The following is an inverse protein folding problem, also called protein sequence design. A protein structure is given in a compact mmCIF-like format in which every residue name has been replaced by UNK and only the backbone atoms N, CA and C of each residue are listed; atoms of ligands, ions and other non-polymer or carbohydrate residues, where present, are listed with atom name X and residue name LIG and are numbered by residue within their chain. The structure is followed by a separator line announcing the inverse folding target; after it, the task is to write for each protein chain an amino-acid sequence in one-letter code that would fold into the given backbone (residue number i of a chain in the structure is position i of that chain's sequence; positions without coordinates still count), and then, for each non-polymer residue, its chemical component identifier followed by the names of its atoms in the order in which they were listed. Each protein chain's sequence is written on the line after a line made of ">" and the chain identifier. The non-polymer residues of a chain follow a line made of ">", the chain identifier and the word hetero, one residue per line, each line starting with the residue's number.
data_IF_145877250658
#
_entry.id   IF_145877250658
#
_cell.length_a   1.000
_cell.length_b   1.000
_cell.length_c   1.000
_cell.angle_alpha   90.00
_cell.angle_beta   90.00
_cell.angle_gamma   90.00
#
_symmetry.space_group_name_H-M   'P 1'
#
loop_
_entity.id
_entity.type
_entity.pdbx_description
1 polymer ?
#
# COMPACT_ATOMS: atom_id res chain seq x y z
N UNK A 1 -0.76 -53.07 3.44
CA UNK A 1 -1.19 -52.57 4.96
C UNK A 1 -1.77 -50.98 4.37
N UNK A 2 -2.82 -50.76 4.76
CA UNK A 2 -3.31 -49.57 4.43
C UNK A 2 -2.85 -48.64 5.79
N UNK A 3 -1.71 -48.10 5.84
CA UNK A 3 -1.58 -47.13 7.01
C UNK A 3 -2.53 -45.87 6.96
N UNK A 4 -3.06 -45.42 7.62
CA UNK A 4 -4.28 -44.47 8.22
C UNK A 4 -3.40 -43.14 7.75
N UNK A 5 -3.39 -42.53 6.46
CA UNK A 5 -2.60 -41.20 6.15
C UNK A 5 -3.29 -40.38 6.20
N UNK A 6 -3.72 -40.16 7.67
CA UNK A 6 -3.66 -38.38 8.60
C UNK A 6 -2.84 -37.54 8.53
N UNK A 7 -1.55 -38.11 8.84
CA UNK A 7 -0.84 -37.12 8.87
C UNK A 7 -0.14 -36.16 7.58
N UNK A 8 -0.62 -37.19 6.55
CA UNK A 8 -0.49 -36.80 5.05
C UNK A 8 -1.49 -35.66 4.91
N UNK A 9 -2.58 -36.27 5.19
CA UNK A 9 -3.78 -35.59 5.57
C UNK A 9 -3.93 -33.62 5.85
N UNK A 10 -3.33 -34.29 7.43
CA UNK A 10 -3.42 -33.08 8.07
C UNK A 10 -2.59 -32.04 7.33
N UNK A 11 -1.52 -32.42 7.22
CA UNK A 11 -0.28 -31.58 6.80
C UNK A 11 -1.04 -30.73 5.25
N UNK A 12 -1.41 -31.57 4.43
CA UNK A 12 -1.72 -31.00 3.04
C UNK A 12 -2.71 -29.87 3.10
N UNK A 13 -3.85 -30.11 4.80
CA UNK A 13 -5.23 -29.67 4.58
C UNK A 13 -4.71 -27.84 6.21
N UNK A 14 -3.59 -28.25 6.64
CA UNK A 14 -2.53 -26.69 7.01
C UNK A 14 -2.11 -26.33 5.70
N UNK A 15 -1.51 -26.96 4.96
CA UNK A 15 -0.50 -26.09 4.02
C UNK A 15 -1.50 -25.07 2.91
N UNK A 16 -2.70 -26.16 2.76
CA UNK A 16 -3.84 -25.62 1.89
C UNK A 16 -4.40 -24.68 2.79
N UNK A 17 -4.86 -24.32 3.92
CA UNK A 17 -5.67 -23.34 4.36
C UNK A 17 -4.84 -22.10 4.52
N UNK A 18 -3.45 -22.32 4.49
CA UNK A 18 -2.53 -21.28 5.03
C UNK A 18 -2.19 -20.50 4.01
N UNK A 19 -1.89 -21.18 2.42
CA UNK A 19 -1.65 -20.39 1.27
C UNK A 19 -3.18 -20.05 0.69
N UNK A 20 -4.14 -20.73 1.15
CA UNK A 20 -5.68 -19.40 0.76
C UNK A 20 -5.50 -18.08 1.79
N UNK A 21 -5.52 -18.73 3.22
CA UNK A 21 -5.44 -17.58 3.89
C UNK A 21 -4.86 -16.23 3.77
N UNK A 22 -3.37 -16.87 3.69
CA UNK A 22 -2.40 -15.17 3.09
C UNK A 22 -2.68 -14.96 1.51
N UNK A 23 -3.30 -15.70 0.79
CA UNK A 23 -3.86 -14.81 -0.46
C UNK A 23 -4.59 -14.03 -0.86
N UNK A 24 -5.72 -14.12 0.21
CA UNK A 24 -7.20 -13.82 0.92
C UNK A 24 -6.56 -12.25 1.34
N UNK A 25 -5.76 -12.22 2.46
CA UNK A 25 -5.30 -11.17 3.10
C UNK A 25 -4.61 -10.59 1.99
N UNK A 26 -4.16 -11.02 1.15
CA UNK A 26 -3.28 -10.02 0.01
C UNK A 26 -4.18 -9.39 -1.34
N UNK A 27 -5.50 -10.47 -1.32
CA UNK A 27 -6.12 -9.86 -2.29
C UNK A 27 -7.98 -8.65 -2.07
N UNK A 28 -7.21 -8.40 -0.46
CA UNK A 28 -8.51 -7.28 -0.44
C UNK A 28 -7.52 -6.26 0.41
N UNK A 29 -5.94 -6.20 -0.16
CA UNK A 29 -5.11 -5.15 -0.22
C UNK A 29 -4.21 -5.40 -1.35
N UNK A 30 -4.78 -5.32 -2.83
CA UNK A 30 -3.57 -5.54 -3.86
C UNK A 30 -2.65 -4.21 -3.82
N UNK A 31 -2.59 -3.45 -3.38
CA UNK A 31 -1.58 -1.94 -3.30
C UNK A 31 -1.15 -2.28 -2.49
N UNK A 32 -1.24 -2.75 -1.41
CA UNK A 32 -0.70 -3.59 -0.20
C UNK A 32 0.42 -4.57 -0.51
N UNK A 33 0.19 -5.32 -1.48
CA UNK A 33 0.97 -6.63 -2.17
C UNK A 33 1.88 -6.22 -3.15
N UNK A 34 1.38 -5.34 -3.80
CA UNK A 34 2.50 -4.48 -4.34
C UNK A 34 3.56 -3.20 -3.93
N UNK A 35 3.29 -2.83 -3.04
CA UNK A 35 4.28 -2.64 -1.65
C UNK A 35 4.76 -3.20 -1.36
N UNK A 36 4.23 -4.22 -0.99
CA UNK A 36 5.14 -5.51 -0.23
C UNK A 36 7.01 -6.13 -1.10
N UNK A 37 5.75 -6.19 -2.39
CA UNK A 37 7.05 -6.65 -3.36
C UNK A 37 8.36 -5.50 -3.68
N UNK A 38 7.75 -4.10 -3.80
CA UNK A 38 8.62 -2.97 -4.12
C UNK A 38 9.28 -2.68 -2.74
N UNK A 39 9.16 -3.13 -1.66
CA UNK A 39 9.96 -2.79 -0.52
C UNK A 39 11.12 -3.53 -0.49
N UNK A 40 11.64 -4.74 -1.39
CA UNK A 40 12.58 -5.95 -1.41
C UNK A 40 13.75 -4.64 -2.29
N UNK A 41 13.04 -3.82 -3.54
CA UNK A 41 14.27 -3.16 -4.25
C UNK A 41 14.72 -4.36 -5.11
N UNK A 42 14.20 -5.60 -5.35
CA UNK A 42 15.28 -6.41 -6.37
C UNK A 42 14.66 -6.46 -7.75
N UNK A 43 13.15 -6.23 -8.06
CA UNK A 43 12.76 -6.55 -9.32
C UNK A 43 12.21 -4.75 -9.82
N UNK A 44 12.60 -5.06 -11.15
CA UNK A 44 12.05 -3.56 -11.66
C UNK A 44 10.75 -3.47 -11.68
N UNK A 45 9.88 -2.03 -11.77
CA UNK A 45 8.81 -1.87 -11.39
C UNK A 45 7.71 -2.61 -12.42
N UNK A 46 8.09 -2.37 -13.85
CA UNK A 46 6.65 -3.43 -14.37
C UNK A 46 6.57 -4.95 -13.83
N UNK A 47 7.74 -5.72 -13.43
CA UNK A 47 7.63 -6.85 -12.56
C UNK A 47 7.30 -6.43 -11.21
N UNK A 48 7.40 -5.75 -10.82
CA UNK A 48 6.98 -5.54 -9.19
C UNK A 48 5.88 -5.31 -9.22
N UNK A 49 4.76 -4.68 -10.19
CA UNK A 49 3.30 -4.53 -10.55
C UNK A 49 2.90 -6.53 -10.81
N UNK A 50 3.48 -6.93 -11.37
CA UNK A 50 3.09 -8.34 -12.07
C UNK A 50 2.95 -9.36 -11.28
N UNK A 51 4.11 -9.31 -10.15
CA UNK A 51 4.51 -10.19 -8.58
C UNK A 51 3.40 -9.91 -7.79
N UNK A 52 3.03 -8.58 -8.22
CA UNK A 52 2.48 -7.84 -6.15
C UNK A 52 0.78 -8.67 -6.29
N UNK A 53 0.68 -8.55 -7.73
CA UNK A 53 -0.55 -8.98 -8.52
C UNK A 53 -1.28 -10.09 -8.82
N UNK A 54 -0.16 -10.86 -9.56
CA UNK A 54 -0.12 -12.39 -9.59
C UNK A 54 0.17 -13.36 -8.38
N UNK A 55 0.63 -12.51 -7.78
CA UNK A 55 0.92 -13.39 -6.13
C UNK A 55 -0.33 -14.30 -5.67
N UNK A 56 -0.88 -13.43 -4.94
CA UNK A 56 -2.15 -13.65 -4.19
C UNK A 56 -3.06 -14.73 -4.65
N UNK A 57 -3.60 -14.37 -6.39
CA UNK A 57 -4.03 -15.04 -7.00
C UNK A 57 -3.83 -16.67 -7.35
N UNK A 58 -2.34 -16.65 -7.18
CA UNK A 58 -1.28 -18.18 -6.95
C UNK A 58 -1.38 -18.60 -5.51
N UNK A 59 -1.32 -18.39 -4.89
CA UNK A 59 -1.34 -18.71 -3.31
C UNK A 59 -2.70 -19.21 -3.52
N UNK A 60 -3.72 -18.77 -3.51
CA UNK A 60 -5.37 -18.88 -3.34
C UNK A 60 -5.19 -20.43 -4.25
N UNK A 61 -4.59 -20.16 -5.33
CA UNK A 61 -4.69 -21.66 -6.24
C UNK A 61 -3.99 -22.52 -5.97
N UNK A 62 -2.90 -22.81 -5.39
CA UNK A 62 -2.22 -23.90 -4.68
C UNK A 62 -2.90 -24.30 -3.05
N UNK A 63 -3.23 -23.14 -2.16
CA UNK A 63 -4.10 -23.62 -1.59
C UNK A 63 -5.10 -24.61 -1.44
N UNK A 64 -5.69 -24.03 -2.59
CA UNK A 64 -7.26 -24.77 -3.46
C UNK A 64 -6.74 -25.96 -3.75
N UNK A 65 -6.10 -25.85 -4.45
CA UNK A 65 -5.70 -27.45 -5.19
C UNK A 65 -4.80 -28.32 -3.91
N UNK A 66 -4.06 -27.99 -3.08
CA UNK A 66 -3.66 -28.63 -1.71
C UNK A 66 -5.26 -29.27 -1.13
N UNK A 67 -6.06 -28.00 -0.37
CA UNK A 67 -7.22 -28.35 0.44
C UNK A 67 -8.00 -29.44 -0.68
N UNK A 68 -8.52 -29.31 -1.59
CA UNK A 68 -9.03 -30.73 -2.53
C UNK A 68 -8.24 -31.83 -3.01
N UNK A 69 -6.95 -31.95 -2.88
CA UNK A 69 -5.84 -32.50 -3.26
C UNK A 69 -6.30 -33.31 -4.46
N UNK A 70 -6.56 -32.24 -5.17
CA UNK A 70 -5.84 -32.50 -6.65
C UNK A 70 -4.63 -31.51 -7.06
N UNK A 71 -3.46 -32.83 -8.17
CA UNK A 71 -2.47 -32.69 -8.19
C UNK A 71 -1.38 -32.39 -6.97
N UNK A 72 -1.54 -32.71 -5.98
CA UNK A 72 -0.90 -32.38 -4.58
C UNK A 72 0.45 -32.59 -5.00
N UNK A 73 0.97 -33.58 -5.34
CA UNK A 73 2.75 -33.47 -5.26
C UNK A 73 2.60 -32.38 -6.38
N UNK A 74 2.49 -31.92 -7.27
CA UNK A 74 2.47 -30.74 -7.79
C UNK A 74 2.49 -29.36 -7.57
N UNK A 75 1.47 -29.16 -6.71
CA UNK A 75 0.71 -27.92 -5.62
C UNK A 75 2.12 -28.26 -4.81
N UNK A 76 2.37 -29.32 -3.96
CA UNK A 76 3.48 -29.18 -2.71
C UNK A 76 4.84 -28.30 -3.09
N UNK A 77 5.03 -29.03 -4.41
CA UNK A 77 6.66 -28.30 -5.07
C UNK A 77 6.44 -26.83 -5.41
N UNK A 78 5.39 -26.53 -5.97
CA UNK A 78 5.40 -25.20 -6.39
C UNK A 78 5.24 -24.09 -4.99
N UNK A 79 4.55 -24.85 -3.94
CA UNK A 79 4.93 -24.20 -2.48
C UNK A 79 5.99 -23.96 -1.86
N UNK A 80 6.83 -25.12 -1.73
CA UNK A 80 7.91 -25.40 -1.70
C UNK A 80 8.98 -24.18 -2.73
N UNK A 81 8.81 -24.62 -3.79
CA UNK A 81 9.94 -23.12 -4.59
C UNK A 81 9.61 -22.16 -4.47
N UNK A 82 8.38 -21.77 -4.35
CA UNK A 82 7.72 -19.86 -3.90
C UNK A 82 8.34 -19.79 -2.31
N UNK A 83 8.01 -20.81 -1.11
CA UNK A 83 8.99 -20.73 0.10
C UNK A 83 10.36 -20.36 -0.01
N UNK A 84 10.89 -21.31 -0.95
CA UNK A 84 11.92 -20.76 -1.03
C UNK A 84 12.91 -19.57 -1.66
N UNK A 85 12.07 -18.64 -2.07
CA UNK A 85 11.72 -17.53 -2.99
C UNK A 85 11.76 -16.88 -2.04
N UNK A 86 10.62 -16.95 -0.84
CA UNK A 86 10.16 -15.58 0.31
C UNK A 86 11.69 -15.73 1.13
N UNK A 87 11.97 -17.14 1.66
CA UNK A 87 12.96 -17.06 2.57
C UNK A 87 14.59 -16.41 1.83
N UNK A 88 14.57 -16.39 1.30
CA UNK A 88 15.68 -15.96 0.16
C UNK A 88 15.64 -14.37 0.05
N UNK A 89 13.92 -13.95 -0.01
CA UNK A 89 13.92 -12.24 0.11
C UNK A 89 13.89 -11.85 1.21
N UNK A 90 13.62 -12.55 2.39
CA UNK A 90 13.19 -12.14 3.62
C UNK A 90 15.13 -12.11 4.14
N UNK A 91 16.05 -13.11 3.67
CA UNK A 91 17.12 -13.35 4.67
C UNK A 91 17.90 -12.35 3.52
N UNK A 92 17.82 -11.58 2.33
CA UNK A 92 18.49 -10.97 1.64
C UNK A 92 17.93 -9.13 2.53
N UNK A 93 16.83 -9.13 2.94
CA UNK A 93 16.64 -8.04 3.52
C UNK A 93 16.71 -7.59 4.88
N UNK A 94 16.76 -8.81 5.44
CA UNK A 94 17.79 -8.64 6.96
C UNK A 94 19.07 -8.10 6.73
N UNK A 95 19.39 -9.40 5.64
CA UNK A 95 21.16 -9.32 5.40
C UNK A 95 21.81 -7.43 5.04
N UNK A 96 20.46 -6.64 4.66
CA UNK A 96 20.69 -5.66 4.35
C UNK A 96 20.23 -4.33 5.23
N UNK A 97 19.73 -5.01 6.45
CA UNK A 97 19.65 -4.16 6.88
C UNK A 97 18.20 -3.25 6.71
N UNK A 98 16.99 -3.48 5.90
CA UNK A 98 16.22 -3.08 5.66
C UNK A 98 15.33 -3.30 6.53
N UNK A 99 14.58 -1.68 6.80
CA UNK A 99 13.69 -2.16 8.65
C UNK A 99 11.60 -2.48 7.55
N UNK A 100 11.65 -3.58 7.49
CA UNK A 100 10.70 -4.09 6.29
C UNK A 100 9.89 -5.30 7.13
N UNK A 101 8.36 -5.01 7.28
CA UNK A 101 7.35 -5.93 7.21
C UNK A 101 7.39 -7.08 6.12
N UNK A 102 7.65 -8.44 6.29
CA UNK A 102 7.20 -9.39 4.99
C UNK A 102 5.95 -9.76 5.25
N UNK A 103 5.48 -8.58 4.25
CA UNK A 103 3.69 -9.17 4.12
C UNK A 103 3.48 -10.65 4.00
N UNK A 104 3.90 -11.74 4.15
CA UNK A 104 2.99 -12.69 3.93
C UNK A 104 1.78 -13.06 4.14
N UNK A 105 1.24 -12.71 5.18
CA UNK A 105 -0.01 -12.74 5.97
C UNK A 105 -0.82 -11.54 5.78
N UNK A 106 -0.19 -10.78 4.92
CA UNK A 106 -1.34 -9.48 5.08
C UNK A 106 -0.31 -8.30 5.75
N UNK A 107 -0.90 -7.08 5.27
CA UNK A 107 0.25 -6.12 5.78
C UNK A 107 1.80 -6.01 5.05
N UNK A 108 2.77 -4.77 5.01
CA UNK A 108 3.75 -4.72 4.47
C UNK A 108 4.34 -3.35 3.91
N UNK A 109 6.06 -3.13 3.90
CA UNK A 109 5.76 -1.70 3.93
C UNK A 109 6.80 -1.15 4.91
N UNK A 110 7.53 -0.22 4.87
CA UNK A 110 8.87 -0.04 6.32
C UNK A 110 8.06 0.08 7.73
N UNK A 111 8.45 -0.15 8.48
CA UNK A 111 8.41 -0.51 10.33
C UNK A 111 9.41 -0.41 10.74
N UNK A 112 9.24 0.71 12.27
CA UNK A 112 10.30 0.94 13.12
C UNK A 112 10.78 -0.40 14.31
N UNK A 113 10.44 -1.04 14.12
CA UNK A 113 10.41 -2.68 14.97
C UNK A 113 10.82 -4.32 13.94
N UNK A 114 11.69 -4.20 13.35
CA UNK A 114 12.05 -5.22 12.47
C UNK A 114 12.37 -6.40 13.03
N UNK A 115 13.24 -6.53 14.07
CA UNK A 115 14.06 -7.76 14.39
C UNK A 115 13.20 -8.90 14.83
N UNK A 116 12.48 -8.55 15.69
CA UNK A 116 11.62 -9.63 16.04
C UNK A 116 10.39 -10.57 14.88
N UNK A 117 10.07 -9.59 14.36
CA UNK A 117 9.51 -10.09 12.97
C UNK A 117 10.19 -10.80 12.04
N UNK A 118 11.57 -11.10 11.44
CA UNK A 118 12.28 -11.75 10.54
C UNK A 118 12.31 -13.08 11.30
N UNK A 119 12.41 -12.96 12.34
CA UNK A 119 12.85 -14.50 13.02
C UNK A 119 11.79 -15.44 12.73
N UNK A 120 10.58 -14.62 13.61
CA UNK A 120 9.47 -15.25 13.25
C UNK A 120 9.26 -15.91 12.19
N UNK A 121 8.89 -15.04 11.19
CA UNK A 121 8.58 -15.01 9.74
C UNK A 121 9.69 -16.67 8.87
N UNK A 122 10.73 -16.00 9.45
CA UNK A 122 11.74 -17.23 8.73
C UNK A 122 11.75 -18.45 9.03
N UNK A 123 11.19 -18.83 10.57
CA UNK A 123 10.88 -19.60 11.45
C UNK A 123 9.98 -20.45 10.64
N UNK A 124 8.54 -20.03 10.40
CA UNK A 124 7.04 -20.09 9.96
C UNK A 124 7.52 -20.50 8.48
N UNK A 125 8.13 -19.79 7.82
CA UNK A 125 8.48 -19.81 6.74
C UNK A 125 9.54 -21.16 6.29
N UNK A 126 10.48 -21.55 6.96
CA UNK A 126 11.04 -22.95 7.05
C UNK A 126 10.04 -23.95 7.51
N UNK A 127 9.53 -24.25 8.35
CA UNK A 127 8.29 -25.16 8.79
C UNK A 127 7.35 -25.28 7.52
N UNK A 128 7.05 -24.27 6.79
CA UNK A 128 5.84 -24.75 5.39
C UNK A 128 6.76 -25.32 4.29
N UNK A 129 8.19 -24.88 4.60
CA UNK A 129 8.79 -25.08 3.40
C UNK A 129 8.99 -27.36 3.77
N UNK A 130 9.52 -27.31 5.14
CA UNK A 130 9.63 -28.71 5.22
C UNK A 130 7.98 -29.26 5.45
N UNK A 131 7.21 -29.18 5.81
CA UNK A 131 5.79 -29.38 5.52
C UNK A 131 5.33 -29.58 4.03
N UNK A 132 5.44 -28.50 3.06
CA UNK A 132 5.62 -29.17 1.52
C UNK A 132 6.61 -30.05 0.71
N UNK A 133 7.87 -30.24 1.27
CA UNK A 133 8.72 -31.16 1.33
C UNK A 133 7.58 -32.42 1.23
N UNK A 134 7.75 -32.91 2.75
CA UNK A 134 6.93 -33.95 3.34
C UNK A 134 5.72 -34.43 2.14
N UNK A 135 4.59 -33.62 2.08
CA UNK A 135 3.58 -33.56 1.36
C UNK A 135 3.86 -33.85 -0.10
N UNK A 136 5.70 -33.42 -0.54
CA UNK A 136 5.56 -33.93 -1.95
C UNK A 136 6.27 -35.31 -2.01
N UNK A 137 7.03 -35.45 -0.73
CA UNK A 137 7.79 -37.19 -0.86
C UNK A 137 6.81 -38.25 -0.24
N UNK A 138 5.74 -37.95 0.67
CA UNK A 138 5.59 -38.90 1.14
C UNK A 138 3.84 -39.42 0.31
N UNK A 139 3.67 -40.79 0.62
CA UNK A 139 2.89 -41.36 -0.41
C UNK A 139 1.21 -41.22 -0.39
N UNK A 140 0.50 -40.75 -1.72
CA UNK A 140 -0.97 -39.91 -1.84
C UNK A 140 -1.81 -40.58 -0.28
N UNK A 141 -2.37 -40.13 0.13
CA UNK A 141 -3.63 -40.97 1.15
C UNK A 141 -4.69 -40.74 0.43
N UNK A 142 -5.28 -42.39 1.12
CA UNK A 142 -6.71 -42.54 -0.13
C UNK A 142 -7.75 -41.32 -0.21
N UNK A 143 -7.65 -40.19 0.69
CA UNK A 143 -8.64 -38.85 0.79
C UNK A 143 -8.45 -38.20 -0.07
N UNK A 144 -7.09 -38.21 -1.03
CA UNK A 144 -6.96 -37.10 -2.06
C UNK A 144 -8.26 -37.41 -3.30
N UNK A 145 -8.35 -36.43 -4.11
CA UNK A 145 -8.79 -36.08 -5.61
C UNK A 145 -7.79 -37.46 -6.50
N UNK A 146 -6.83 -36.78 -6.67
CA UNK A 146 -5.56 -38.02 -6.96
C UNK A 146 -6.24 -39.20 -7.02
N UNK A 147 -6.11 -39.65 -5.46
CA UNK A 147 -6.26 -41.42 -5.19
C UNK A 147 -7.39 -42.04 -6.52
N UNK A 148 -8.43 -41.49 -6.14
CA UNK A 148 -9.68 -41.46 -6.68
C UNK A 148 -10.06 -41.49 -8.35
N UNK A 149 -8.96 -40.82 -8.79
CA UNK A 149 -8.93 -40.48 -10.17
C UNK A 149 -7.57 -41.20 -11.11
N UNK A 150 -6.98 -41.70 -10.36
CA UNK A 150 -5.42 -42.83 -10.63
C UNK A 150 -6.03 -43.77 -11.78
N UNK A 151 -7.45 -44.42 -11.74
CA UNK A 151 -7.52 -45.35 -12.79
C UNK A 151 -7.66 -44.63 -14.00
N UNK A 152 -8.06 -43.08 -14.20
CA UNK A 152 -9.05 -43.08 -15.37
C UNK A 152 -7.93 -42.11 -16.49
N UNK A 153 -7.07 -41.34 -16.12
CA UNK A 153 -6.06 -40.37 -16.73
C UNK A 153 -4.57 -40.62 -16.46
N UNK A 154 -3.58 -40.98 -17.58
CA UNK A 154 -2.59 -41.02 -17.99
C UNK A 154 -1.68 -39.53 -18.06
N UNK A 155 -2.64 -38.49 -17.93
CA UNK A 155 -2.72 -36.87 -17.68
C UNK A 155 -2.91 -35.99 -16.89
N UNK A 156 -2.76 -36.36 -15.57
CA UNK A 156 -2.69 -35.66 -14.49
C UNK A 156 -2.13 -34.42 -14.35
N UNK A 157 -1.25 -33.96 -15.01
CA UNK A 157 -0.67 -32.62 -15.37
C UNK A 157 -1.09 -31.69 -16.03
N UNK A 158 -1.61 -32.09 -17.39
CA UNK A 158 -2.46 -31.36 -17.93
C UNK A 158 -3.46 -30.11 -17.62
N UNK A 159 -4.44 -31.30 -16.59
CA UNK A 159 -6.04 -30.65 -15.56
C UNK A 159 -5.34 -29.42 -15.06
N UNK A 160 -4.61 -29.84 -14.32
CA UNK A 160 -3.49 -29.03 -12.87
C UNK A 160 -2.87 -27.79 -13.49
N UNK A 161 -2.04 -27.78 -14.64
CA UNK A 161 -1.94 -26.96 -15.38
C UNK A 161 -2.76 -25.85 -16.15
N UNK A 162 -4.09 -26.57 -16.39
CA UNK A 162 -4.67 -25.99 -16.73
C UNK A 162 -6.17 -24.76 -15.41
N UNK A 163 -5.98 -25.65 -14.78
CA UNK A 163 -6.95 -24.95 -13.87
C UNK A 163 -5.60 -23.79 -12.84
N UNK A 164 -4.45 -23.72 -12.47
CA UNK A 164 -3.67 -22.93 -12.53
C UNK A 164 -3.12 -21.87 -13.47
N UNK A 165 -3.34 -22.17 -14.84
CA UNK A 165 -3.48 -20.84 -15.79
C UNK A 165 -4.82 -20.63 -15.64
N UNK A 166 -6.02 -21.24 -15.70
CA UNK A 166 -7.35 -20.27 -15.16
C UNK A 166 -7.32 -19.60 -14.23
N UNK A 167 -6.47 -19.76 -12.75
CA UNK A 167 -6.45 -19.12 -11.80
C UNK A 167 -5.86 -17.71 -12.05
N UNK A 168 -4.33 -18.33 -12.54
CA UNK A 168 -3.70 -17.21 -13.18
C UNK A 168 -4.15 -16.10 -14.27
N UNK A 169 -4.91 -16.81 -15.11
CA UNK A 169 -5.56 -15.86 -15.74
C UNK A 169 -6.79 -14.92 -15.32
N UNK A 170 -7.75 -15.45 -14.54
CA UNK A 170 -8.89 -14.51 -13.95
C UNK A 170 -8.61 -14.33 -12.70
N UNK A 171 -7.28 -14.83 -12.26
CA UNK A 171 -6.59 -13.50 -11.24
C UNK A 171 -6.23 -12.26 -12.17
N UNK A 172 -5.69 -12.46 -12.98
CA UNK A 172 -4.84 -11.71 -14.28
C UNK A 172 -5.96 -10.46 -14.86
N UNK A 173 -7.05 -10.85 -15.31
CA UNK A 173 -8.10 -10.22 -15.64
C UNK A 173 -8.70 -9.26 -14.83
N UNK A 174 -9.08 -9.97 -12.83
CA UNK A 174 -9.36 -9.10 -12.37
C UNK A 174 -8.46 -8.16 -11.76
N UNK A 175 -7.27 -8.48 -12.17
CA UNK A 175 -5.91 -7.44 -11.32
C UNK A 175 -5.56 -6.58 -12.58
N UNK A 176 -5.78 -7.12 -13.85
CA UNK A 176 -6.35 -5.78 -14.84
C UNK A 176 -7.19 -5.13 -15.00
N UNK A 177 -8.25 -5.56 -15.06
CA UNK A 177 -9.70 -4.69 -14.46
C UNK A 177 -9.47 -3.84 -12.90
N UNK A 178 -8.71 -4.15 -11.98
CA UNK A 178 -8.12 -3.55 -11.07
C UNK A 178 -7.11 -2.76 -11.02
N UNK A 179 -6.00 -3.22 -11.85
CA UNK A 179 -5.62 -1.93 -12.65
C UNK A 179 -6.05 -1.22 -13.36
N UNK A 180 -7.18 -1.27 -14.16
CA UNK A 180 -7.79 -0.36 -15.00
C UNK A 180 -8.68 0.41 -13.98
N UNK A 181 -8.88 0.28 -12.39
CA UNK A 181 -9.57 0.93 -11.88
C UNK A 181 -8.89 1.56 -10.75
N UNK A 182 -7.25 1.37 -11.16
CA UNK A 182 -6.44 2.17 -9.93
C UNK A 182 -5.11 2.57 -10.48
N UNK A 183 -5.06 2.66 -12.34
CA UNK A 183 -3.83 3.22 -12.76
C UNK A 183 -4.65 4.59 -13.38
N UNK A 184 -4.32 5.65 -12.68
CA UNK A 184 -4.77 7.06 -12.71
C UNK A 184 -5.37 7.08 -14.13
N UNK A 185 -7.02 7.23 -14.27
CA UNK A 185 -7.62 7.63 -15.23
C UNK A 185 -7.00 9.03 -15.92
N UNK A 186 -6.42 9.35 -17.11
CA UNK A 186 -6.33 10.68 -17.75
C UNK A 186 -7.62 11.88 -17.60
N UNK A 187 -8.71 10.84 -17.26
CA UNK A 187 -10.02 11.49 -17.00
C UNK A 187 -10.46 11.59 -15.33
N UNK A 188 -9.35 11.72 -14.39
CA UNK A 188 -10.37 11.76 -13.55
C UNK A 188 -10.18 13.30 -13.33
N UNK A 189 -11.57 13.55 -12.37
CA UNK A 189 -11.41 14.74 -11.93
C UNK A 189 -10.45 15.81 -11.12
N UNK A 190 -9.95 16.80 -11.60
CA UNK A 190 -8.60 17.27 -10.84
C UNK A 190 -8.99 18.59 -10.59
N UNK A 191 -8.83 18.98 -9.25
CA UNK A 191 -9.57 20.16 -8.39
C UNK A 191 -8.65 21.24 -9.36
N UNK A 192 -9.42 22.23 -9.24
CA UNK A 192 -9.14 23.49 -9.91
C UNK A 192 -7.78 24.28 -9.52
N UNK A 193 -6.72 25.10 -9.87
CA UNK A 193 -5.20 25.71 -9.50
C UNK A 193 -4.70 24.64 -9.25
N UNK A 194 -4.75 23.24 -9.02
CA UNK A 194 -3.72 22.06 -8.82
C UNK A 194 -2.46 22.52 -10.08
N UNK A 195 -1.24 22.17 -9.60
CA UNK A 195 0.07 22.34 -10.25
C UNK A 195 0.76 20.79 -10.46
N UNK A 196 1.30 20.69 -11.84
CA UNK A 196 1.54 19.09 -11.62
C UNK A 196 0.30 18.17 -11.57
N UNK A 197 -0.67 18.28 -11.65
CA UNK A 197 -1.91 17.10 -11.82
C UNK A 197 -2.23 17.17 -10.34
N UNK A 198 -1.42 17.05 -9.03
CA UNK A 198 -1.49 16.58 -7.79
C UNK A 198 -1.11 17.05 -6.69
N UNK A 199 -0.50 18.32 -6.94
CA UNK A 199 -0.08 19.44 -6.29
C UNK A 199 -0.88 20.78 -5.98
N UNK A 200 -1.11 21.51 -5.13
CA UNK A 200 -2.16 22.57 -4.37
C UNK A 200 -0.87 23.26 -4.22
N UNK A 201 -0.89 24.04 -4.80
CA UNK A 201 0.16 25.35 -4.52
C UNK A 201 -0.22 26.23 -3.68
N UNK A 202 0.25 27.16 -3.16
CA UNK A 202 0.44 28.82 -2.41
C UNK A 202 2.01 29.25 -2.40
N UNK A 203 1.32 30.50 -2.90
CA UNK A 203 2.38 31.61 -2.42
C UNK A 203 2.48 31.94 -4.22
N UNK A 204 3.54 32.59 -4.46
CA UNK A 204 3.51 33.33 -6.17
C UNK A 204 4.40 32.73 -7.36
N UNK A 205 3.75 32.11 -8.30
CA UNK A 205 4.04 30.91 -9.07
C UNK A 205 6.04 30.87 -9.07
N UNK A 206 6.06 32.60 -9.20
CA UNK A 206 7.49 32.82 -9.50
C UNK A 206 8.65 33.02 -7.99
N UNK A 207 8.26 32.68 -7.04
CA UNK A 207 8.81 32.89 -6.14
C UNK A 207 10.07 31.84 -6.02
N UNK A 208 11.13 32.76 -5.29
CA UNK A 208 12.85 32.07 -5.69
C UNK A 208 13.24 30.46 -5.16
N UNK A 209 11.95 30.23 -4.22
CA UNK A 209 12.34 28.39 -4.05
C UNK A 209 10.90 27.75 -3.94
N UNK A 210 11.16 26.89 -4.65
CA UNK A 210 10.22 25.74 -4.47
C UNK A 210 10.09 24.36 -3.38
N UNK A 211 9.03 24.81 -2.47
CA UNK A 211 8.58 23.65 -1.00
C UNK A 211 7.63 22.80 -1.86
N UNK A 212 7.94 21.23 -1.60
CA UNK A 212 7.30 20.40 -2.17
C UNK A 212 7.10 19.42 -0.35
N UNK A 213 5.80 19.66 0.03
CA UNK A 213 5.47 18.55 1.39
C UNK A 213 4.21 17.65 0.86
N UNK A 214 4.58 16.07 0.90
CA UNK A 214 3.82 14.59 0.73
C UNK A 214 3.51 14.88 2.28
N UNK A 215 1.99 15.05 2.36
CA UNK A 215 1.30 14.59 3.74
C UNK A 215 0.13 13.55 3.60
N UNK A 216 -0.01 13.51 5.34
CA UNK A 216 -1.32 12.55 5.31
C UNK A 216 -2.03 12.84 6.08
N UNK A 217 -2.78 13.17 6.06
CA UNK A 217 -3.90 14.12 7.16
C UNK A 217 -4.59 13.01 8.48
N UNK A 218 -3.79 11.67 8.47
CA UNK A 218 -3.80 10.50 9.61
C UNK A 218 -2.40 10.42 10.04
N UNK A 219 -1.59 10.94 9.46
CA UNK A 219 -0.03 11.10 10.23
C UNK A 219 0.63 12.17 11.46
N UNK A 220 0.23 11.37 12.24
CA UNK A 220 1.02 12.81 13.59
C UNK A 220 2.19 13.09 13.50
N UNK A 221 3.26 13.25 12.86
CA UNK A 221 4.64 13.37 12.13
C UNK A 221 4.52 14.37 11.33
N UNK A 222 3.17 14.40 10.36
CA UNK A 222 2.76 15.21 9.39
C UNK A 222 2.00 16.69 10.53
N UNK A 223 1.06 15.86 11.68
CA UNK A 223 0.71 17.45 12.11
C UNK A 223 2.15 17.71 13.13
N UNK A 224 2.97 17.36 13.20
CA UNK A 224 4.27 18.34 14.08
C UNK A 224 4.95 18.71 13.14
N UNK A 225 4.98 18.14 11.72
CA UNK A 225 5.74 19.39 11.15
C UNK A 225 5.18 20.75 10.69
N UNK A 226 3.69 20.56 10.39
CA UNK A 226 2.94 21.68 10.19
C UNK A 226 2.59 22.27 11.69
N UNK A 227 3.10 21.50 12.63
CA UNK A 227 2.70 22.91 14.12
C UNK A 227 4.31 23.61 14.37
N UNK A 228 5.23 22.89 14.23
CA UNK A 228 6.58 23.25 14.22
C UNK A 228 6.98 24.26 13.00
N UNK A 229 6.36 24.27 11.83
CA UNK A 229 7.42 24.71 10.32
C UNK A 229 5.70 25.69 9.99
N UNK A 230 4.66 25.78 9.53
CA UNK A 230 3.51 26.19 9.22
C UNK A 230 3.68 27.91 9.70
N UNK A 231 4.10 28.14 10.33
CA UNK A 231 3.78 29.92 10.59
C UNK A 231 5.30 30.36 9.91
N UNK A 232 6.82 29.52 10.35
CA UNK A 232 7.42 29.94 9.28
C UNK A 232 7.60 29.87 8.22
N UNK A 233 6.57 28.86 7.35
CA UNK A 233 6.75 28.67 6.11
C UNK A 233 5.46 29.65 5.56
N UNK A 234 4.57 29.82 6.63
CA UNK A 234 3.73 31.43 6.49
C UNK A 234 4.36 32.64 5.61
N UNK A 235 5.60 32.89 6.92
CA UNK A 235 6.24 34.16 6.64
C UNK A 235 6.82 33.72 5.39
N UNK A 236 7.76 32.91 5.06
CA UNK A 236 8.30 32.84 3.90
C UNK A 236 7.43 32.63 1.95
N UNK A 237 6.54 32.51 2.43
CA UNK A 237 5.30 32.44 1.35
C UNK A 237 5.11 33.75 1.23
N UNK A 238 4.41 34.82 2.15
CA UNK A 238 4.10 35.90 2.04
C UNK A 238 5.01 37.40 1.80
N UNK A 239 6.39 37.00 1.59
CA UNK A 239 7.93 37.55 1.36
C UNK A 239 7.96 37.05 -0.01
N UNK A 240 7.43 36.27 -0.61
CA UNK A 240 7.42 35.76 -1.79
C UNK A 240 8.87 34.66 -2.02
N UNK A 241 9.56 34.33 -1.07
CA UNK A 241 10.82 33.83 -0.70
C UNK A 241 10.55 32.54 -1.51
N UNK A 242 9.62 31.57 -1.12
CA UNK A 242 9.45 30.33 -1.34
C UNK A 242 7.52 30.07 -1.95
N UNK A 243 7.34 29.32 -2.81
CA UNK A 243 6.50 28.72 -3.21
C UNK A 243 6.62 27.07 -2.60
N UNK A 244 4.96 27.26 -2.00
CA UNK A 244 4.74 25.75 -1.27
C UNK A 244 3.96 24.45 -2.06
N UNK A 245 4.07 23.64 -2.17
CA UNK A 245 3.48 23.06 -3.36
C UNK A 245 2.73 21.69 -2.48
N UNK A 246 1.40 21.84 -1.71
CA UNK A 246 1.36 20.30 -1.16
C UNK A 246 1.06 19.46 -1.82
N UNK A 247 1.30 17.90 -1.32
CA UNK A 247 0.76 16.70 -2.26
C UNK A 247 0.15 15.61 -0.93
N UNK A 248 -1.28 16.03 -1.32
CA UNK A 248 -1.65 15.12 0.15
C UNK A 248 -1.65 13.59 -0.75
N UNK A 249 -1.67 12.63 0.28
CA UNK A 249 -1.47 11.08 0.08
C UNK A 249 -2.47 10.75 0.85
N UNK A 250 -2.86 9.29 0.11
CA UNK A 250 -3.38 8.18 1.57
C UNK A 250 -2.86 7.47 1.56
N UNK A 251 -1.83 7.57 2.43
CA UNK A 251 -0.82 6.57 2.92
C UNK A 251 -1.20 5.39 4.26
N UNK A 252 -1.94 6.42 5.14
CA UNK A 252 -2.03 5.45 5.74
C UNK A 252 -3.66 5.25 5.79
N UNK A 253 -4.52 5.15 4.57
CA UNK A 253 -5.58 4.94 4.33
C UNK A 253 -6.27 3.40 4.94
N UNK A 254 -5.43 2.40 4.59
CA UNK A 254 -5.64 0.77 5.23
C UNK A 254 -5.28 0.73 6.32
N UNK A 255 -4.81 1.75 7.20
CA UNK A 255 -4.75 1.44 8.66
C UNK A 255 -6.14 1.90 9.26
N UNK A 256 -6.25 2.63 8.39
CA UNK A 256 -8.14 3.37 8.96
C UNK A 256 -9.17 1.96 8.70
N UNK A 257 -9.81 2.37 10.11
CA UNK A 257 -11.48 1.92 9.43
C UNK A 257 -12.07 1.93 8.24
N UNK A 258 -11.99 3.42 7.83
CA UNK A 258 -13.07 4.27 7.48
C UNK A 258 -12.57 4.83 6.20
N UNK A 259 -11.03 4.45 5.88
CA UNK A 259 -10.12 5.39 4.69
C UNK A 259 -10.52 6.76 5.06
N UNK A 260 -9.94 7.26 6.27
CA UNK A 260 -9.92 8.66 6.73
C UNK A 260 -8.93 9.51 5.61
N UNK A 261 -7.58 9.23 5.70
CA UNK A 261 -7.17 9.86 4.77
C UNK A 261 -6.99 10.04 3.60
N UNK A 262 -7.92 9.17 2.55
CA UNK A 262 -8.53 9.18 1.15
C UNK A 262 -9.71 10.42 1.28
N UNK A 263 -10.62 10.29 2.33
CA UNK A 263 -12.17 11.38 2.93
C UNK A 263 -11.94 12.54 3.05
N UNK A 264 -10.43 12.66 4.21
CA UNK A 264 -10.13 14.11 4.80
C UNK A 264 -9.20 14.61 3.09
N UNK A 265 -8.36 13.77 2.28
CA UNK A 265 -7.76 14.15 1.53
C UNK A 265 -8.79 15.19 0.47
N UNK A 266 -10.05 13.98 0.42
CA UNK A 266 -10.90 14.05 -0.69
C UNK A 266 -11.99 15.52 -0.65
N UNK A 267 -12.05 15.73 1.29
CA UNK A 267 -12.63 17.20 1.88
C UNK A 267 -12.12 18.34 1.20
N UNK A 268 -10.73 17.96 1.51
CA UNK A 268 -9.26 18.68 1.16
C UNK A 268 -9.83 19.61 -0.23
N UNK A 269 -9.71 18.96 -1.16
CA UNK A 269 -9.77 18.79 -2.52
C UNK A 269 -11.46 19.86 -2.92
N UNK A 270 -12.26 19.26 -2.32
CA UNK A 270 -13.72 19.80 -2.62
C UNK A 270 -13.47 20.99 -2.13
N UNK A 271 -13.01 21.53 -0.97
CA UNK A 271 -12.60 22.81 -0.23
C UNK A 271 -11.76 23.62 -1.63
N UNK A 272 -11.15 23.20 -2.04
CA UNK A 272 -10.66 24.14 -3.39
C UNK A 272 -10.96 24.39 -4.22
N UNK A 273 -11.86 23.58 -5.01
CA UNK A 273 -12.38 23.64 -5.78
C UNK A 273 -14.05 24.80 -5.71
N UNK A 274 -14.23 24.39 -4.19
CA UNK A 274 -15.45 25.82 -3.97
C UNK A 274 -15.15 27.10 -2.98
N UNK A 275 -14.09 26.86 -2.68
CA UNK A 275 -13.65 27.97 -2.10
C UNK A 275 -12.07 28.96 -2.41
N UNK A 276 -11.34 28.02 -3.19
CA UNK A 276 -10.22 28.79 -3.73
C UNK A 276 -9.10 28.12 -2.54
N UNK A 277 -7.63 28.26 -3.09
CA UNK A 277 -6.64 27.99 -2.47
C UNK A 277 -6.30 28.95 -0.88
N UNK A 278 -7.17 30.02 -0.82
CA UNK A 278 -7.12 30.44 0.77
C UNK A 278 -7.97 29.39 1.90
N UNK A 279 -9.37 28.69 0.95
CA UNK A 279 -10.42 28.07 1.85
C UNK A 279 -9.54 26.36 2.11
N UNK A 280 -8.56 25.81 0.85
CA UNK A 280 -7.85 24.94 1.05
C UNK A 280 -7.50 25.17 2.38
N UNK A 281 -6.16 26.36 2.64
CA UNK A 281 -5.35 26.58 3.05
C UNK A 281 -5.70 26.39 4.50
N UNK A 282 -7.11 27.03 4.78
CA UNK A 282 -7.95 26.54 6.07
C UNK A 282 -8.36 25.52 6.47
N UNK A 283 -8.55 24.74 5.75
CA UNK A 283 -9.01 23.54 5.43
C UNK A 283 -7.90 22.29 5.85
N UNK A 284 -6.88 22.35 5.22
CA UNK A 284 -5.88 21.99 5.57
C UNK A 284 -5.29 22.16 6.70
N UNK A 285 -4.93 23.41 7.80
CA UNK A 285 -4.85 23.79 8.54
C UNK A 285 -5.79 22.93 9.73
N UNK A 286 -6.84 22.89 9.68
CA UNK A 286 -8.13 22.72 10.12
C UNK A 286 -8.21 20.86 10.62
N UNK A 287 -7.59 20.13 8.71
CA UNK A 287 -7.87 18.93 9.37
C UNK A 287 -6.54 18.51 10.11
N UNK A 288 -5.20 19.24 10.42
CA UNK A 288 -4.55 18.96 11.31
C UNK A 288 -4.95 18.98 12.92
N UNK A 289 -5.59 20.41 12.73
CA UNK A 289 -5.61 20.65 14.77
C UNK A 289 -6.93 19.79 15.23
N UNK A 290 -7.26 19.14 13.92
CA UNK A 290 -8.89 17.80 14.60
C UNK A 290 -8.49 16.75 14.02
N UNK A 291 -6.69 16.38 13.65
CA UNK A 291 -6.44 15.18 13.51
C UNK A 291 -6.55 14.12 14.33
N UNK A 292 -7.41 13.08 13.83
CA UNK A 292 -7.75 11.86 14.59
C UNK A 292 -6.46 11.19 15.13
N UNK A 293 -6.50 10.19 15.90
CA UNK A 293 -5.51 9.05 16.48
C UNK A 293 -5.46 7.93 14.99
N UNK A 294 -4.16 8.03 14.72
CA UNK A 294 -3.53 7.11 13.69
C UNK A 294 -4.34 5.85 13.66
N UNK A 295 -4.64 5.27 12.63
CA UNK A 295 -5.36 4.04 12.88
C UNK A 295 -7.00 3.67 12.95
N UNK A 296 -7.42 4.94 13.56
CA UNK A 296 -9.15 4.99 14.63
C UNK A 296 -9.66 5.38 12.88
N UNK A 297 -10.98 5.41 13.09
CA UNK A 297 -12.01 5.31 12.13
C UNK A 297 -11.85 7.03 11.69
N UNK A 298 -11.01 7.89 12.29
CA UNK A 298 -11.04 8.98 11.43
C UNK A 298 -12.86 9.74 12.02
N UNK A 299 -12.39 11.60 11.94
CA UNK A 299 -13.80 11.72 11.63
C UNK A 299 -14.81 11.32 10.33
N UNK A 300 -16.43 11.82 10.72
CA UNK A 300 -17.12 11.51 9.65
C UNK A 300 -17.62 12.32 8.63
N UNK A 301 -17.77 11.97 7.71
CA UNK A 301 -18.12 12.75 6.74
C UNK A 301 -18.88 14.59 6.88
N UNK A 302 -19.74 14.18 7.85
CA UNK A 302 -20.57 15.08 8.69
C UNK A 302 -19.87 16.39 9.43
N UNK A 303 -18.46 15.34 10.15
CA UNK A 303 -17.45 16.76 10.87
C UNK A 303 -16.55 17.31 9.51
N UNK A 304 -16.12 16.78 8.95
CA UNK A 304 -15.45 17.22 7.16
C UNK A 304 -16.27 18.19 6.86
N UNK A 305 -17.39 17.99 6.49
CA UNK A 305 -18.35 18.81 6.44
C UNK A 305 -18.26 20.23 7.15
N UNK A 306 -18.51 20.36 8.23
CA UNK A 306 -18.57 20.93 9.24
C UNK A 306 -16.90 21.99 9.32
N UNK A 307 -15.95 21.20 8.96
CA UNK A 307 -14.64 22.11 8.91
C UNK A 307 -14.56 22.93 7.42
N UNK A 308 -14.99 22.01 6.24
CA UNK A 308 -14.97 23.03 5.45
C UNK A 308 -16.06 24.04 5.24
N UNK A 309 -16.93 24.07 5.90
CA UNK A 309 -17.97 25.69 6.33
C UNK A 309 -16.96 26.29 7.09
N UNK A 310 -16.17 25.86 7.79
CA UNK A 310 -15.46 26.97 9.07
C UNK A 310 -14.21 27.41 8.06
N UNK A 311 -13.65 26.50 7.13
CA UNK A 311 -12.69 27.16 6.35
C UNK A 311 -13.43 27.73 4.99
N UNK A 312 -14.42 28.06 5.21
CA UNK A 312 -14.61 29.13 3.80
C UNK A 312 -15.72 28.37 2.40
N UNK A 313 -15.94 27.40 2.87
CA UNK A 313 -16.17 26.68 2.08
C UNK A 313 -17.94 26.31 1.70
N UNK A 314 -18.95 25.97 0.81
CA UNK A 314 -20.34 25.87 1.49
C UNK A 314 -20.23 24.56 1.51
N UNK A 315 -20.67 24.24 3.03
CA UNK A 315 -21.17 22.98 3.45
C UNK A 315 -21.75 22.02 2.64
N UNK A 316 -23.03 22.36 2.06
CA UNK A 316 -23.96 22.09 1.51
C UNK A 316 -23.35 21.12 -0.06
N UNK A 317 -22.07 22.11 -0.44
CA UNK A 317 -21.65 22.04 -1.87
C UNK A 317 -20.96 20.91 -1.49
N UNK A 318 -20.21 20.93 -0.25
CA UNK A 318 -19.35 19.93 0.16
C UNK A 318 -20.08 18.68 0.47
N UNK A 319 -21.12 18.26 0.83
CA UNK A 319 -21.84 17.39 1.18
C UNK A 319 -21.78 16.84 0.06
N UNK A 320 -22.04 17.63 -1.22
CA UNK A 320 -22.64 17.19 -1.99
C UNK A 320 -21.26 16.41 -3.16
N UNK A 321 -20.40 17.17 -3.11
CA UNK A 321 -19.10 16.54 -3.23
C UNK A 321 -18.50 15.55 -3.04
N UNK A 322 -18.41 15.43 -1.74
CA UNK A 322 -18.31 13.98 -0.91
C UNK A 322 -19.12 12.97 -1.48
N UNK A 323 -20.49 12.94 -1.17
CA UNK A 323 -21.21 12.01 -1.53
C UNK A 323 -21.17 11.78 -2.86
N UNK A 324 -20.82 12.18 -4.17
CA UNK A 324 -20.27 11.76 -5.42
C UNK A 324 -18.78 11.39 -5.43
N UNK A 325 -17.98 11.29 -4.65
CA UNK A 325 -16.99 10.20 -4.18
C UNK A 325 -15.84 10.99 -5.38
N UNK A 326 -16.23 12.55 -6.24
CA UNK A 326 -15.46 13.21 -6.91
C UNK A 326 -14.31 12.72 -6.96
N UNK A 327 -13.53 13.28 -6.01
CA UNK A 327 -12.14 12.96 -6.06
C UNK A 327 -11.14 11.88 -5.20
N UNK A 328 -12.05 11.10 -5.13
CA UNK A 328 -11.45 9.81 -4.32
C UNK A 328 -10.40 9.10 -5.19
N UNK A 329 -10.88 9.02 -6.88
CA UNK A 329 -9.99 8.55 -7.80
C UNK A 329 -8.30 9.50 -8.32
N UNK A 330 -8.69 10.86 -7.89
CA UNK A 330 -7.71 11.53 -7.68
C UNK A 330 -7.02 11.38 -6.11
N UNK A 331 -7.03 10.90 -5.59
CA UNK A 331 -6.85 10.59 -4.35
C UNK A 331 -6.11 9.69 -4.46
N UNK A 332 -6.33 8.54 -5.19
CA UNK A 332 -6.04 7.34 -5.13
C UNK A 332 -4.76 7.79 -6.23
N UNK A 333 -4.66 8.24 -7.16
CA UNK A 333 -3.65 8.61 -8.30
C UNK A 333 -3.08 9.31 -7.65
N UNK A 334 -3.36 10.51 -7.05
CA UNK A 334 -1.81 11.42 -6.48
C UNK A 334 -0.82 10.32 -5.69
N UNK A 335 -1.30 9.29 -4.70
CA UNK A 335 -0.91 8.49 -4.06
C UNK A 335 0.01 7.56 -4.32
N UNK A 336 -0.20 7.04 -5.71
CA UNK A 336 -0.07 6.09 -6.49
C UNK A 336 1.19 6.91 -7.53
N UNK A 337 1.09 7.57 -7.58
CA UNK A 337 2.09 9.12 -8.06
C UNK A 337 2.83 9.06 -7.65
N UNK A 338 2.79 9.65 -5.82
CA UNK A 338 3.78 9.83 -4.69
C UNK A 338 4.62 8.45 -5.01
N UNK A 339 4.30 7.64 -4.61
CA UNK A 339 4.64 6.15 -4.41
C UNK A 339 5.30 5.96 -5.98
N UNK A 340 5.23 6.12 -6.91
CA UNK A 340 6.21 5.65 -7.87
C UNK A 340 7.23 6.98 -8.14
N UNK A 341 7.10 7.92 -7.50
CA UNK A 341 8.25 8.66 -7.56
C UNK A 341 9.33 8.82 -6.45
N UNK A 342 8.82 7.29 -5.41
CA UNK A 342 10.18 6.81 -4.72
C UNK A 342 9.66 7.27 -3.15
N UNK A 343 8.31 8.04 -3.13
CA UNK A 343 8.10 8.55 -1.58
C UNK A 343 7.92 7.50 -0.74
N UNK A 344 8.57 7.08 0.22
CA UNK A 344 8.28 5.74 1.02
C UNK A 344 7.51 6.34 2.40
N UNK A 345 8.03 7.57 3.11
CA UNK A 345 7.48 7.67 4.33
C UNK A 345 7.15 9.32 4.03
N UNK A 346 6.27 9.80 5.16
CA UNK A 346 5.39 10.98 5.51
C UNK A 346 6.22 11.23 6.47
N UNK A 347 5.93 12.50 6.68
CA UNK A 347 6.09 13.58 5.81
C UNK A 347 7.49 13.71 5.31
N UNK A 348 7.07 14.44 3.81
CA UNK A 348 8.55 14.23 3.04
C UNK A 348 8.20 15.88 2.78
N UNK A 349 9.37 16.37 2.86
CA UNK A 349 9.40 17.71 2.48
C UNK A 349 10.63 18.13 1.46
N UNK A 350 10.56 18.47 0.17
CA UNK A 350 11.86 19.02 -0.80
C UNK A 350 12.05 20.25 -1.16
N UNK A 351 13.45 20.55 -0.97
CA UNK A 351 13.35 22.03 -1.65
C UNK A 351 14.26 22.18 -3.39
N UNK A 352 13.39 22.12 -3.90
CA UNK A 352 14.31 22.46 -5.02
C UNK A 352 14.07 21.30 -5.70
N UNK A 353 13.38 19.88 -4.92
CA UNK A 353 13.38 19.15 -5.78
C UNK A 353 13.88 18.17 -4.75
N UNK A 354 15.09 18.30 -3.97
CA UNK A 354 15.81 17.73 -2.94
C UNK A 354 15.19 17.60 -1.78
N UNK A 355 15.30 16.48 -1.33
CA UNK A 355 14.71 15.84 0.18
C UNK A 355 15.54 16.87 1.37
N UNK A 356 14.43 16.94 2.03
CA UNK A 356 15.55 17.31 3.84
C UNK A 356 15.24 16.35 4.76
N UNK A 357 16.28 16.58 5.37
CA UNK A 357 16.35 15.58 6.68
C UNK A 357 16.10 16.21 7.93
N UNK A 358 15.14 15.30 8.98
CA UNK A 358 14.88 16.30 9.70
C UNK A 358 15.28 15.07 11.18
N UNK A 359 16.11 14.21 10.68
CA UNK A 359 16.22 13.11 11.76
C UNK A 359 17.54 13.22 13.08
N UNK A 360 18.22 14.58 12.40
CA UNK A 360 19.00 14.98 13.53
C UNK A 360 18.24 15.69 14.98
N UNK A 361 19.42 16.11 15.66
CA UNK A 361 19.23 16.63 16.99
C UNK A 361 18.98 18.18 17.29
N UNK A 362 19.22 18.51 15.58
CA UNK A 362 18.98 19.75 14.76
C UNK A 362 17.61 20.47 15.25
N UNK A 363 17.50 21.32 15.47
CA UNK A 363 15.60 22.37 15.70
C UNK A 363 15.53 22.21 13.61
N UNK A 364 14.32 22.30 13.69
CA UNK A 364 13.83 21.94 12.26
C UNK A 364 13.28 23.02 11.32
N UNK A 365 13.25 24.48 12.22
CA UNK A 365 13.15 25.60 11.92
C UNK A 365 14.74 25.89 11.09
N UNK A 366 15.47 25.51 11.86
CA UNK A 366 17.03 26.16 11.47
C UNK A 366 17.28 25.03 10.22
N UNK A 367 17.08 23.76 9.82
CA UNK A 367 16.80 23.23 9.32
C UNK A 367 16.43 23.37 7.76
N UNK A 368 15.55 24.24 7.83
CA UNK A 368 14.35 24.55 6.57
C UNK A 368 15.12 25.79 6.34
N UNK A 369 15.17 26.75 7.43
CA UNK A 369 15.61 28.08 6.90
C UNK A 369 16.87 28.04 6.03
N UNK A 370 18.18 26.70 5.98
CA UNK A 370 19.40 26.17 5.73
C UNK A 370 19.40 26.16 4.27
N UNK A 371 17.93 24.59 4.33
CA UNK A 371 17.78 24.93 2.94
C UNK A 371 17.65 25.35 2.20
N UNK A 372 16.20 26.39 2.21
CA UNK A 372 15.60 27.59 1.76
C UNK A 372 16.90 28.53 1.25
N UNK A 373 17.82 28.84 2.49
CA UNK A 373 18.86 29.73 2.03
C UNK A 373 20.00 29.52 1.24
N UNK A 374 20.44 27.97 0.70
CA UNK A 374 21.42 27.34 0.22
C UNK A 374 20.75 28.08 -1.25
N UNK A 375 22.38 27.94 -1.93
CA UNK A 375 22.24 28.51 -3.92
C UNK A 375 21.71 26.58 -3.81
N UNK A 376 20.66 27.02 -5.34
CA UNK A 376 20.57 26.26 -5.80
C UNK A 376 21.65 25.03 -6.23
#
# INVERSE_FOLDING_TARGET
>A
MVQRGWPHVALRVLLGAVWVWAGLLKITDPLGSVRAVRAYRILPEPLVVVVGYGLPALEIALGLLLLVGFATRLAAVLSALLLVVFITGISWAWARGLRIECGCFGGGGFTDDPTAGYVLDLVRDVALLAGSVLVALLPDSAWSLDHRLRGRHRGGLAPAVAVLLLVLVAGGTTTVHVQRLGSADPAADVPQGTVGRFGIPRGAPDALRRVTVFEDFQCPFCRQLEEVLGDTITGYVEDQSIRVVYRPVAFLDTASTTRYSSRATEAAACVQDLGGPAAYLAMHGLLFAHQPAEGGAGLSDEQLVRLAGRAGASESATRACLADDRYVDWVAAATDHASRQGVTAIPLMLVDGRPIDFTGDDDPVAVFERAVSAAP
#
